data_IF_807780685135
#
_entry.id   IF_807780685135
#
_cell.length_a   1.000
_cell.length_b   1.000
_cell.length_c   1.000
_cell.angle_alpha   90.00
_cell.angle_beta   90.00
_cell.angle_gamma   90.00
#
_symmetry.space_group_name_H-M   'P 1'
#
loop_
_entity.id
_entity.type
_entity.pdbx_description
1 polymer ?
#
# COMPACT_ATOMS: atom_id res chain seq x y z
N UNK A 1 -3.04 -8.83 3.95
CA UNK A 1 -4.48 -7.71 4.03
C UNK A 1 -4.70 -7.39 2.37
N UNK A 2 -6.09 -7.36 2.13
CA UNK A 2 -6.28 -6.49 0.91
C UNK A 2 -6.22 -5.20 1.10
N UNK A 3 -5.73 -5.03 -0.55
CA UNK A 3 -5.84 -3.61 -0.35
C UNK A 3 -6.23 -2.88 -2.04
N UNK A 4 -6.02 -1.71 -1.81
CA UNK A 4 -6.53 -1.58 -3.63
C UNK A 4 -5.31 -0.29 -4.00
N UNK A 5 -3.94 -1.02 -3.38
CA UNK A 5 -2.53 -0.28 -3.91
C UNK A 5 -2.53 -0.34 -5.02
N UNK A 6 -2.49 -1.37 -5.67
CA UNK A 6 -2.21 -1.44 -7.35
C UNK A 6 -3.07 -0.65 -8.21
N UNK A 7 -4.29 -0.42 -7.92
CA UNK A 7 -5.55 0.04 -8.62
C UNK A 7 -5.14 1.68 -8.49
N UNK A 8 -5.10 2.00 -7.43
CA UNK A 8 -4.71 3.67 -6.83
C UNK A 8 -3.15 3.95 -7.62
N UNK A 9 -2.14 3.09 -7.14
CA UNK A 9 -0.91 3.06 -8.32
C UNK A 9 -1.11 3.62 -9.37
N UNK A 10 -1.54 2.64 -10.39
CA UNK A 10 -2.31 2.73 -11.93
C UNK A 10 -3.15 3.81 -12.10
N UNK A 11 -4.00 4.04 -11.21
CA UNK A 11 -4.54 5.59 -11.67
C UNK A 11 -4.00 6.37 -11.60
N UNK A 12 -2.63 6.45 -10.91
CA UNK A 12 -1.41 7.79 -10.89
C UNK A 12 -1.05 7.74 -12.24
N UNK A 13 -0.91 6.79 -12.67
CA UNK A 13 0.27 6.60 -13.63
C UNK A 13 1.66 5.77 -13.00
N UNK A 14 2.02 5.60 -12.09
CA UNK A 14 3.17 5.93 -11.60
C UNK A 14 3.10 4.27 -11.05
N UNK A 15 4.50 3.70 -11.74
CA UNK A 15 5.53 2.38 -11.88
C UNK A 15 6.24 1.99 -10.21
N UNK A 16 5.77 0.60 -10.40
CA UNK A 16 5.98 0.29 -8.83
C UNK A 16 7.31 0.87 -8.35
N UNK A 17 8.56 0.96 -8.99
CA UNK A 17 9.60 1.44 -9.14
C UNK A 17 9.70 2.81 -8.38
N UNK A 18 8.49 3.58 -8.87
CA UNK A 18 8.51 4.93 -8.52
C UNK A 18 7.51 5.31 -6.82
N UNK A 19 6.85 4.41 -7.13
CA UNK A 19 6.11 4.30 -5.81
C UNK A 19 7.15 4.06 -4.60
N UNK A 20 7.94 2.73 -4.50
CA UNK A 20 9.02 1.98 -3.90
C UNK A 20 10.30 3.68 -3.07
N UNK A 21 10.63 4.43 -4.18
CA UNK A 21 11.40 5.28 -4.51
C UNK A 21 10.52 6.57 -3.58
N UNK A 22 9.45 6.40 -3.71
CA UNK A 22 8.85 7.51 -3.19
C UNK A 22 8.69 7.22 -1.32
N UNK A 23 8.59 5.92 -1.38
CA UNK A 23 8.05 5.69 -0.07
C UNK A 23 9.36 5.07 0.82
N UNK A 24 10.51 5.15 -0.26
CA UNK A 24 11.64 4.90 0.71
C UNK A 24 12.28 3.18 1.06
N UNK A 25 11.50 2.52 -0.21
CA UNK A 25 11.30 0.92 0.34
C UNK A 25 12.25 0.45 -1.25
N UNK A 26 12.09 -0.80 -1.11
CA UNK A 26 12.69 -1.21 -2.16
C UNK A 26 11.31 -1.91 -2.84
N UNK A 27 11.48 -2.31 -4.58
CA UNK A 27 10.50 -2.06 -5.16
C UNK A 27 9.70 -3.98 -5.33
N UNK A 28 10.60 -4.58 -4.75
CA UNK A 28 10.34 -5.93 -3.79
C UNK A 28 9.12 -5.74 -2.95
N UNK A 29 9.28 -4.80 -1.81
CA UNK A 29 8.22 -4.15 -0.86
C UNK A 29 6.74 -3.82 -1.40
N UNK A 30 6.94 -2.65 -2.28
CA UNK A 30 5.74 -2.69 -3.15
C UNK A 30 4.89 -3.86 -3.56
N UNK A 31 5.60 -5.12 -4.67
CA UNK A 31 5.21 -5.87 -5.25
C UNK A 31 4.64 -7.00 -3.96
N UNK A 32 5.43 -6.92 -2.76
CA UNK A 32 4.33 -7.83 -1.99
C UNK A 32 3.30 -7.18 -0.94
N UNK A 33 3.21 -5.96 -0.92
CA UNK A 33 2.19 -5.00 -0.50
C UNK A 33 0.95 -5.47 -1.23
N UNK A 34 1.12 -4.99 -2.59
CA UNK A 34 -0.08 -5.20 -3.67
C UNK A 34 -0.50 -6.39 -3.60
N UNK A 35 0.16 -7.22 -3.28
CA UNK A 35 -0.56 -8.80 -3.51
C UNK A 35 -0.71 -9.06 -2.24
N UNK A 36 -1.03 -8.51 -1.28
CA UNK A 36 -1.64 -8.45 -0.15
C UNK A 36 -0.50 -9.70 0.89
N UNK A 37 0.58 -9.95 0.78
CA UNK A 37 1.42 -11.27 1.54
C UNK A 37 1.94 -10.22 2.94
N UNK A 38 1.96 -9.21 3.09
CA UNK A 38 2.17 -8.80 4.58
C UNK A 38 1.99 -7.53 4.87
N UNK A 39 1.33 -7.12 5.96
CA UNK A 39 0.94 -5.90 6.43
C UNK A 39 2.12 -5.04 6.79
N UNK A 40 1.66 -4.02 6.04
CA UNK A 40 3.05 -2.35 6.53
C UNK A 40 3.23 -2.16 7.64
N UNK A 41 4.62 -1.89 8.33
CA UNK A 41 4.61 -1.27 9.49
C UNK A 41 3.77 0.24 9.23
N UNK A 42 3.66 0.68 10.95
CA UNK A 42 2.49 1.54 11.32
C UNK A 42 3.28 2.81 10.40
N UNK A 43 4.49 2.77 10.29
CA UNK A 43 5.24 3.90 9.64
C UNK A 43 5.05 4.22 8.40
N UNK A 44 5.47 3.34 7.38
CA UNK A 44 5.24 3.15 6.22
C UNK A 44 3.20 2.86 5.86
N UNK A 45 2.65 2.59 6.72
CA UNK A 45 0.68 3.08 6.02
C UNK A 45 0.97 4.16 6.05
N UNK A 46 1.53 5.39 7.32
CA UNK A 46 1.32 6.74 7.21
C UNK A 46 1.76 7.40 5.72
N UNK A 47 2.90 6.84 5.30
CA UNK A 47 3.43 7.22 3.96
C UNK A 47 2.60 7.01 3.15
N UNK A 48 2.10 5.69 2.88
CA UNK A 48 1.04 5.31 1.56
C UNK A 48 -0.50 6.56 1.90
N UNK A 49 -0.75 6.24 3.21
CA UNK A 49 -2.07 7.41 3.36
C UNK A 49 -1.73 8.97 2.90
N UNK A 50 -0.31 9.40 3.40
CA UNK A 50 0.22 10.84 2.92
C UNK A 50 0.29 10.71 0.82
N UNK A 51 0.74 9.94 0.92
CA UNK A 51 1.37 10.09 -0.41
C UNK A 51 -0.37 9.79 -1.63
N UNK A 52 -1.57 8.85 -1.29
CA UNK A 52 -2.85 8.77 -1.86
C UNK A 52 -3.59 9.88 -1.39
N UNK A 53 -2.95 10.90 -0.29
CA UNK A 53 -3.71 11.79 0.48
C UNK A 53 -5.68 10.77 0.51
N UNK A 54 -5.12 10.03 1.10
CA UNK A 54 -6.58 9.28 1.77
C UNK A 54 -6.27 8.59 3.58
N UNK A 55 -7.33 8.17 4.04
CA UNK A 55 -7.06 7.16 5.34
C UNK A 55 -6.74 6.17 4.70
N UNK A 56 -5.75 5.60 5.44
CA UNK A 56 -5.68 3.78 5.27
C UNK A 56 -6.35 3.29 5.10
N UNK A 57 -7.88 3.29 6.05
CA UNK A 57 -9.20 2.51 5.77
C UNK A 57 -9.58 2.04 4.06
N UNK A 58 -8.92 3.61 3.46
CA UNK A 58 -9.68 3.34 1.97
C UNK A 58 -8.51 2.97 1.31
N UNK A 59 -7.33 2.24 1.73
CA UNK A 59 -6.46 1.99 1.28
C UNK A 59 -6.24 0.54 1.52
N UNK A 60 -6.45 0.33 2.90
CA UNK A 60 -6.43 -1.55 3.67
C UNK A 60 -8.10 -1.38 3.75
N UNK A 61 -7.97 -3.17 3.54
CA UNK A 61 -8.69 -3.64 3.80
C UNK A 61 -8.74 -4.59 4.69
N UNK A 62 -8.89 -4.69 5.85
CA UNK A 62 -8.51 -5.80 7.26
C UNK A 62 -9.62 -6.66 7.66
N UNK A 63 -10.71 -6.66 7.07
CA UNK A 63 -12.06 -7.86 6.93
C UNK A 63 -11.54 -9.08 7.20
N UNK A 64 -10.78 -9.40 5.90
CA UNK A 64 -10.15 -11.01 6.37
C UNK A 64 -8.81 -11.31 8.01
N UNK A 65 -8.54 -9.80 8.27
CA UNK A 65 -7.65 -10.11 9.53
C UNK A 65 -8.70 -10.19 10.77
N UNK A 66 -9.81 -9.92 10.64
CA UNK A 66 -11.07 -9.37 11.48
C UNK A 66 -10.97 -11.25 12.50
N UNK A 67 -11.33 -10.97 13.91
CA UNK A 67 -11.51 -12.34 14.60
C UNK A 67 -13.14 -12.23 14.28
N UNK A 68 -13.71 -13.41 14.44
CA UNK A 68 -15.08 -13.41 14.69
C UNK A 68 -15.44 -13.02 16.05
#
# INVERSE_FOLDING_TARGET
MKNRLEALRKQRGVRQEDLAQALGVSRQTVISLEKGKYNPSLSLAFKLARYFAMPIEEIFDDSDEREA
#
